data_IF_785112937031
#
_entry.id   IF_785112937031
#
_cell.length_a   1.000
_cell.length_b   1.000
_cell.length_c   1.000
_cell.angle_alpha   90.00
_cell.angle_beta   90.00
_cell.angle_gamma   90.00
#
_symmetry.space_group_name_H-M   'P 1'
#
loop_
_entity.id
_entity.type
_entity.pdbx_description
1 polymer ?
#
# COMPACT_ATOMS: atom_id res chain seq x y z
N UNK A 1 -2.92 6.12 -5.30
CA UNK A 1 -2.53 6.38 -3.93
C UNK A 1 -3.40 6.09 -2.97
N UNK A 2 -3.70 5.36 -2.24
CA UNK A 2 -4.42 6.00 -0.82
C UNK A 2 -3.94 6.82 0.56
N UNK A 3 -4.71 7.86 0.40
CA UNK A 3 -4.06 8.62 1.76
C UNK A 3 -4.90 8.23 2.66
N UNK A 4 -3.94 8.77 3.76
CA UNK A 4 -4.13 8.71 5.36
C UNK A 4 -4.54 9.80 6.07
N UNK A 5 -5.28 10.17 7.20
CA UNK A 5 -4.70 10.93 8.00
C UNK A 5 -4.20 10.29 9.44
N UNK A 6 -3.64 11.11 10.24
CA UNK A 6 -2.81 10.62 11.12
C UNK A 6 -3.14 11.58 12.80
N UNK A 7 -4.32 11.39 13.45
CA UNK A 7 -3.68 12.43 14.31
C UNK A 7 -3.14 11.75 15.70
N UNK A 8 -2.66 13.37 16.09
CA UNK A 8 -1.36 13.46 17.01
C UNK A 8 -1.97 14.63 18.15
N UNK A 9 -1.83 13.81 19.12
CA UNK A 9 -2.16 14.92 20.47
C UNK A 9 -1.31 15.40 21.26
N UNK A 10 -1.07 16.05 21.94
CA UNK A 10 -0.30 16.04 23.03
C UNK A 10 -0.59 17.13 24.19
N UNK A 11 -0.13 17.01 25.50
CA UNK A 11 -0.94 17.43 26.77
C UNK A 11 -0.68 18.65 26.76
N UNK A 12 -1.67 19.69 27.01
CA UNK A 12 -1.20 21.35 26.57
C UNK A 12 -0.26 21.78 27.82
N UNK A 13 -0.27 21.39 28.71
CA UNK A 13 1.06 21.84 29.42
C UNK A 13 2.83 21.25 28.97
N UNK A 14 2.90 20.27 28.14
CA UNK A 14 3.99 20.36 27.40
C UNK A 14 4.41 20.71 26.18
N UNK A 15 3.68 21.92 25.83
CA UNK A 15 3.02 22.76 24.21
C UNK A 15 4.71 23.50 24.42
N UNK A 16 4.85 23.94 25.88
CA UNK A 16 5.97 24.78 25.56
C UNK A 16 7.64 24.51 25.71
N UNK A 17 7.58 22.90 24.84
CA UNK A 17 8.77 22.45 24.76
C UNK A 17 8.94 21.93 23.70
N UNK A 18 7.74 21.97 22.57
CA UNK A 18 7.65 21.28 21.24
C UNK A 18 7.34 22.50 20.02
N UNK A 19 7.58 22.04 18.58
CA UNK A 19 7.24 22.89 17.85
C UNK A 19 6.05 23.72 17.47
N UNK A 20 5.66 25.03 17.66
CA UNK A 20 4.39 25.23 17.71
C UNK A 20 4.54 25.92 16.74
N UNK A 21 2.99 26.65 16.13
CA UNK A 21 2.17 27.82 14.97
C UNK A 21 1.28 28.19 15.67
N UNK A 22 1.16 29.60 15.73
CA UNK A 22 0.17 30.14 16.11
C UNK A 22 -0.87 30.86 15.19
N UNK A 23 -2.05 30.85 14.85
CA UNK A 23 -2.68 31.63 13.88
C UNK A 23 -3.51 32.61 14.91
N UNK A 24 -4.58 33.27 14.26
CA UNK A 24 -5.46 34.41 14.83
C UNK A 24 -5.84 34.57 16.14
N UNK A 25 -5.99 32.63 16.28
CA UNK A 25 -6.82 32.50 17.22
C UNK A 25 -6.70 31.32 18.55
N UNK A 26 -5.58 30.53 17.70
CA UNK A 26 -4.93 29.53 18.99
C UNK A 26 -3.75 28.98 18.53
N UNK A 27 -3.06 28.38 19.02
CA UNK A 27 -1.25 27.94 19.43
C UNK A 27 -1.97 26.36 19.12
N UNK A 28 -0.89 25.83 18.24
CA UNK A 28 -1.04 24.16 18.10
C UNK A 28 0.17 23.37 17.68
N UNK A 29 0.27 22.52 18.10
CA UNK A 29 1.71 21.60 17.54
C UNK A 29 1.51 21.45 16.41
N UNK A 30 2.91 21.78 16.26
CA UNK A 30 3.22 21.11 14.36
C UNK A 30 4.61 20.66 14.31
N UNK A 31 4.12 19.06 13.71
CA UNK A 31 4.67 17.97 13.06
C UNK A 31 4.88 17.89 11.42
N UNK A 32 6.45 17.34 11.41
CA UNK A 32 6.58 17.66 9.72
C UNK A 32 6.81 16.44 9.55
N UNK A 33 5.52 15.28 8.67
CA UNK A 33 5.39 14.24 8.47
C UNK A 33 6.27 13.90 6.84
N UNK A 34 6.96 15.07 6.28
CA UNK A 34 7.75 14.54 4.92
C UNK A 34 8.63 13.48 5.32
N UNK A 35 8.29 12.68 4.53
CA UNK A 35 9.24 11.03 4.31
C UNK A 35 9.88 11.64 2.75
N UNK A 36 11.23 11.00 2.62
CA UNK A 36 11.91 11.32 1.59
C UNK A 36 12.58 9.76 1.12
N UNK A 37 12.11 9.09 1.59
CA UNK A 37 12.28 7.55 1.70
C UNK A 37 12.23 6.69 -0.20
N UNK A 38 13.16 6.35 -0.49
CA UNK A 38 12.84 5.92 -1.93
C UNK A 38 11.64 4.99 -2.33
N UNK A 39 10.57 5.18 -3.11
CA UNK A 39 9.42 4.06 -3.09
C UNK A 39 10.09 2.58 -3.25
N UNK A 40 9.29 1.66 -3.15
CA UNK A 40 9.53 0.31 -3.19
C UNK A 40 9.06 -0.15 -4.63
N UNK A 41 9.62 -0.46 -5.60
CA UNK A 41 9.09 -0.96 -6.91
C UNK A 41 8.33 -2.21 -6.80
N UNK A 42 7.39 -2.68 -7.78
CA UNK A 42 7.03 -3.81 -7.99
C UNK A 42 8.02 -5.39 -8.37
N UNK A 43 8.98 -4.77 -8.92
CA UNK A 43 9.85 -5.27 -9.06
C UNK A 43 11.03 -6.25 -8.15
N UNK A 44 10.94 -5.20 -7.32
CA UNK A 44 12.24 -5.24 -5.66
C UNK A 44 11.35 -6.62 -5.24
N UNK A 45 9.92 -6.58 -4.92
CA UNK A 45 9.52 -7.68 -4.35
C UNK A 45 8.64 -9.04 -4.96
N UNK A 46 8.61 -8.82 -6.13
CA UNK A 46 7.95 -9.89 -7.34
C UNK A 46 8.68 -11.18 -7.24
N UNK A 47 7.78 -11.97 -6.83
CA UNK A 47 8.51 -13.34 -6.88
C UNK A 47 8.11 -14.16 -7.90
N UNK A 48 8.68 -14.47 -8.98
CA UNK A 48 8.30 -14.98 -10.11
C UNK A 48 8.26 -16.57 -10.11
N UNK A 49 7.19 -16.97 -10.58
CA UNK A 49 6.81 -18.52 -10.64
C UNK A 49 5.97 -18.98 -9.39
N UNK A 50 5.65 -17.76 -8.67
CA UNK A 50 4.41 -18.04 -7.13
C UNK A 50 3.29 -18.10 -7.88
N UNK A 51 2.68 -18.95 -7.98
CA UNK A 51 1.31 -19.40 -8.74
C UNK A 51 0.56 -19.91 -7.35
N UNK A 52 0.59 -19.27 -6.41
CA UNK A 52 -0.55 -19.55 -5.02
C UNK A 52 -1.68 -19.35 -5.28
N UNK A 53 -2.17 -18.72 -5.97
CA UNK A 53 -3.32 -17.55 -6.27
C UNK A 53 -3.90 -17.15 -7.93
N UNK A 54 -3.84 -19.16 -8.96
CA UNK A 54 -3.67 -18.45 -10.39
C UNK A 54 -5.04 -17.89 -10.56
N UNK A 55 -5.39 -17.17 -12.20
CA UNK A 55 -6.31 -16.42 -12.40
C UNK A 55 -7.32 -18.10 -12.77
N UNK A 56 -8.73 -17.88 -12.79
CA UNK A 56 -9.35 -18.91 -13.60
C UNK A 56 -9.28 -18.84 -15.07
N UNK A 57 -9.65 -19.67 -15.41
CA UNK A 57 -9.27 -19.83 -17.27
C UNK A 57 -10.01 -18.74 -17.79
N UNK A 58 -10.97 -18.25 -17.64
CA UNK A 58 -11.95 -17.47 -18.11
C UNK A 58 -10.56 -15.72 -18.31
N UNK A 59 -10.31 -15.57 -16.85
CA UNK A 59 -9.27 -14.65 -16.95
C UNK A 59 -8.01 -14.73 -17.21
N UNK A 60 -7.60 -15.53 -17.15
CA UNK A 60 -6.51 -16.27 -18.10
C UNK A 60 -6.30 -16.10 -19.61
N UNK A 61 -7.65 -16.79 -20.48
CA UNK A 61 -8.25 -16.14 -21.40
C UNK A 61 -7.67 -14.74 -21.92
N UNK A 62 -8.64 -13.75 -21.38
CA UNK A 62 -8.34 -12.63 -21.43
C UNK A 62 -7.32 -12.13 -20.90
N UNK A 63 -6.52 -12.66 -20.48
CA UNK A 63 -5.03 -12.05 -19.66
C UNK A 63 -4.08 -12.31 -21.25
N UNK A 64 -4.29 -13.39 -21.50
CA UNK A 64 -3.69 -13.69 -22.62
C UNK A 64 -3.47 -12.80 -23.98
N UNK A 65 -4.80 -12.03 -23.90
CA UNK A 65 -5.27 -10.94 -24.89
C UNK A 65 -4.98 -9.43 -24.63
N UNK A 66 -3.59 -8.87 -23.74
CA UNK A 66 -3.55 -8.44 -22.89
C UNK A 66 -1.93 -7.72 -23.77
N UNK A 67 -2.38 -5.98 -23.86
CA UNK A 67 -1.53 -5.31 -25.20
C UNK A 67 -0.16 -4.21 -24.09
N UNK A 68 0.60 -4.24 -24.43
CA UNK A 68 1.17 -2.46 -24.28
C UNK A 68 0.13 -1.71 -23.97
N UNK A 69 0.36 -0.68 -23.05
CA UNK A 69 -0.77 -0.07 -22.60
C UNK A 69 -1.68 -0.03 -21.78
N UNK A 70 -2.35 -1.45 -21.92
CA UNK A 70 -3.49 -1.60 -20.75
C UNK A 70 -2.96 -1.46 -19.12
N UNK A 71 -4.10 -1.19 -18.72
CA UNK A 71 -3.50 -1.00 -16.84
C UNK A 71 -4.53 -2.15 -16.23
N UNK A 72 -5.47 -2.60 -16.62
CA UNK A 72 -6.10 -3.61 -16.40
C UNK A 72 -6.76 -4.89 -17.28
N UNK A 73 -7.18 -5.72 -17.08
CA UNK A 73 -7.82 -6.53 -17.74
C UNK A 73 -9.34 -6.01 -18.33
N UNK A 74 -9.94 -4.46 -18.46
CA UNK A 74 -10.85 -4.39 -18.98
C UNK A 74 -10.81 -4.04 -20.79
N UNK A 75 -9.75 -3.72 -21.12
CA UNK A 75 -9.02 -3.49 -22.28
C UNK A 75 -9.57 -4.78 -23.27
N UNK A 76 -8.26 -5.64 -22.53
CA UNK A 76 -8.49 -6.98 -23.19
C UNK A 76 -10.09 -7.96 -23.15
N UNK A 77 -10.06 -7.63 -22.25
CA UNK A 77 -11.88 -7.90 -21.95
C UNK A 77 -13.13 -7.49 -23.22
N UNK A 78 -12.56 -6.34 -23.47
CA UNK A 78 -13.54 -5.46 -24.60
C UNK A 78 -12.97 -6.07 -26.04
N UNK A 79 -11.87 -6.37 -26.60
CA UNK A 79 -11.28 -6.64 -27.20
C UNK A 79 -11.85 -8.31 -27.63
N UNK A 80 -11.59 -8.93 -26.71
CA UNK A 80 -12.40 -10.63 -26.86
C UNK A 80 -13.43 -11.00 -26.50
N UNK A 81 -14.33 -9.94 -25.68
CA UNK A 81 -15.72 -10.75 -25.05
C UNK A 81 -16.87 -9.09 -25.48
N UNK A 82 -16.20 -8.03 -26.20
CA UNK A 82 -16.76 -6.59 -26.20
C UNK A 82 -17.49 -6.02 -24.92
N UNK A 83 -16.95 -6.22 -23.96
CA UNK A 83 -16.68 -5.78 -22.83
C UNK A 83 -16.06 -5.30 -22.07
N UNK A 84 -16.15 -3.89 -22.30
CA UNK A 84 -14.66 -3.41 -22.12
C UNK A 84 -14.82 -2.44 -20.41
N UNK A 85 -15.72 -2.64 -19.81
CA UNK A 85 -16.26 -1.77 -18.83
C UNK A 85 -16.26 -2.87 -17.63
N UNK A 86 -16.24 -3.93 -17.78
CA UNK A 86 -15.69 -5.53 -16.89
C UNK A 86 -14.51 -5.39 -16.56
N UNK A 87 -13.98 -5.98 -15.30
CA UNK A 87 -12.75 -6.30 -15.25
C UNK A 87 -11.86 -5.47 -14.62
N UNK A 88 -12.01 -4.09 -14.78
CA UNK A 88 -11.38 -2.53 -14.44
C UNK A 88 -10.74 -2.73 -13.17
N UNK A 89 -10.80 -3.93 -12.29
CA UNK A 89 -10.99 -3.73 -10.61
C UNK A 89 -9.49 -4.78 -11.01
N UNK A 90 -9.18 -5.48 -11.92
CA UNK A 90 -7.92 -6.16 -12.46
C UNK A 90 -6.98 -5.59 -12.52
N UNK A 91 -6.34 -4.97 -11.81
CA UNK A 91 -5.17 -4.24 -12.39
C UNK A 91 -3.82 -4.75 -12.65
N UNK A 92 -3.32 -4.30 -13.14
CA UNK A 92 -1.97 -4.96 -13.39
C UNK A 92 -0.83 -4.32 -12.76
N UNK A 93 0.14 -4.70 -12.26
CA UNK A 93 1.27 -4.42 -11.81
C UNK A 93 2.64 -4.54 -12.80
N UNK A 94 3.33 -3.56 -12.76
CA UNK A 94 4.50 -3.22 -13.57
C UNK A 94 5.57 -3.20 -12.77
N UNK A 95 6.71 -3.64 -13.52
CA UNK A 95 7.94 -4.10 -12.31
C UNK A 95 8.71 -2.80 -12.09
N UNK A 96 8.74 -1.70 -13.00
CA UNK A 96 9.08 -0.60 -12.77
C UNK A 96 7.99 0.52 -12.04
N UNK A 97 7.25 0.28 -11.73
CA UNK A 97 6.43 0.92 -10.89
C UNK A 97 5.64 0.75 -9.64
N UNK A 98 5.47 1.83 -8.61
CA UNK A 98 4.78 1.30 -7.04
C UNK A 98 3.73 0.38 -7.37
N UNK A 99 3.87 -0.80 -6.46
CA UNK A 99 2.75 -1.79 -6.25
C UNK A 99 1.49 -0.90 -5.94
N UNK A 100 0.16 -1.42 -7.05
CA UNK A 100 -0.62 -0.69 -6.25
C UNK A 100 -1.25 -1.10 -4.98
N UNK A 101 -1.62 -0.12 -4.16
CA UNK A 101 -2.56 -0.01 -3.27
C UNK A 101 -2.63 -1.66 -2.49
N UNK A 102 -2.80 -2.21 -1.51
CA UNK A 102 -2.95 -3.77 -0.96
C UNK A 102 -4.33 -3.24 -0.69
N UNK A 103 -5.74 -3.98 -0.63
CA UNK A 103 -7.00 -3.79 -0.67
C UNK A 103 -7.41 -5.32 0.24
N UNK A 104 -8.36 -4.88 0.90
CA UNK A 104 -8.88 -6.37 1.67
C UNK A 104 -9.45 -7.19 0.59
N UNK A 105 -9.79 -6.45 -0.76
CA UNK A 105 -10.55 -7.76 -2.06
C UNK A 105 -9.17 -7.70 -3.16
N UNK A 106 -7.94 -7.48 -2.99
CA UNK A 106 -7.17 -7.23 -3.46
C UNK A 106 -7.06 -8.20 -5.00
N UNK A 107 -7.07 -7.55 -5.92
CA UNK A 107 -7.47 -8.15 -7.16
C UNK A 107 -6.40 -7.75 -8.78
N UNK A 108 -5.11 -7.77 -8.19
CA UNK A 108 -3.82 -7.37 -9.17
C UNK A 108 -3.17 -8.51 -8.86
N UNK A 109 -2.75 -8.34 -10.60
CA UNK A 109 -1.90 -9.12 -11.22
C UNK A 109 -0.79 -8.86 -12.08
N UNK A 110 0.15 -9.27 -11.05
CA UNK A 110 1.46 -9.40 -12.00
C UNK A 110 1.66 -9.23 -13.66
N UNK A 111 2.01 -8.67 -14.60
CA UNK A 111 1.65 -7.99 -15.97
C UNK A 111 2.41 -9.25 -16.71
N UNK A 112 3.30 -9.90 -16.07
CA UNK A 112 4.37 -10.70 -16.77
C UNK A 112 3.73 -12.77 -16.70
N UNK A 113 2.40 -12.14 -15.49
CA UNK A 113 2.35 -13.78 -15.19
C UNK A 113 0.53 -13.60 -14.61
N UNK A 114 -0.33 -15.23 -15.44
CA UNK A 114 -1.62 -15.06 -14.82
C UNK A 114 -2.13 -15.77 -13.91
N UNK A 115 -1.49 -14.72 -12.42
CA UNK A 115 -1.86 -14.91 -11.06
C UNK A 115 -2.18 -14.10 -10.22
N UNK A 116 -2.87 -13.60 -9.53
CA UNK A 116 -2.53 -12.70 -8.75
C UNK A 116 -1.15 -12.61 -7.88
N UNK A 117 -1.22 -11.20 -6.86
CA UNK A 117 0.15 -11.23 -5.99
C UNK A 117 -0.21 -12.88 -5.25
N UNK A 118 0.81 -12.90 -4.53
CA UNK A 118 0.96 -14.05 -3.26
C UNK A 118 0.96 -13.37 -1.82
N UNK A 119 1.31 -14.02 -0.99
CA UNK A 119 0.72 -13.85 0.64
C UNK A 119 1.94 -12.92 0.73
N UNK A 120 3.37 -13.37 0.77
CA UNK A 120 4.23 -13.20 0.54
C UNK A 120 4.61 -11.68 -0.42
N UNK A 121 4.56 -11.25 -1.71
CA UNK A 121 4.13 -10.27 -2.23
C UNK A 121 3.53 -9.27 -1.83
N UNK A 122 2.41 -9.81 -0.74
CA UNK A 122 1.75 -8.67 -0.16
C UNK A 122 2.20 -7.83 0.99
N UNK A 123 2.63 -9.06 1.75
CA UNK A 123 3.44 -8.90 2.88
C UNK A 123 4.40 -7.89 2.79
N UNK A 124 5.55 -8.18 2.06
CA UNK A 124 6.27 -7.16 1.26
C UNK A 124 5.94 -5.97 1.17
N UNK A 125 4.81 -5.76 0.08
CA UNK A 125 4.66 -4.65 -0.46
C UNK A 125 3.60 -3.74 0.56
N UNK A 126 3.41 -4.22 1.52
CA UNK A 126 2.54 -3.48 2.64
C UNK A 126 3.62 -3.56 4.32
N UNK A 127 5.16 -3.51 3.82
CA UNK A 127 6.50 -4.08 5.35
C UNK A 127 5.72 -4.51 6.10
N UNK A 128 5.00 -5.54 5.79
CA UNK A 128 4.84 -6.51 7.07
C UNK A 128 6.15 -7.50 7.30
N UNK A 129 6.40 -7.81 8.40
CA UNK A 129 7.13 -8.80 8.56
C UNK A 129 6.97 -10.38 8.00
N UNK A 130 7.63 -11.33 7.50
CA UNK A 130 7.03 -12.17 6.62
C UNK A 130 7.13 -13.58 7.51
N UNK A 131 7.58 -13.43 9.35
CA UNK A 131 7.34 -14.46 10.16
C UNK A 131 5.99 -13.99 10.95
N UNK A 132 5.12 -12.89 10.36
CA UNK A 132 3.74 -12.58 11.28
C UNK A 132 3.04 -13.56 11.34
N UNK A 133 2.03 -13.55 12.18
CA UNK A 133 1.37 -14.95 12.89
C UNK A 133 0.38 -14.23 12.38
N UNK A 134 -0.71 -14.56 11.29
CA UNK A 134 -1.88 -14.13 11.19
C UNK A 134 -3.16 -15.10 11.40
N UNK A 135 -3.04 -15.89 12.23
CA UNK A 135 -3.94 -16.62 12.84
C UNK A 135 -4.79 -17.31 11.60
N UNK A 136 -6.01 -17.66 11.55
CA UNK A 136 -6.85 -18.03 10.56
C UNK A 136 -7.68 -16.88 9.54
N UNK A 137 -6.37 -15.82 9.95
CA UNK A 137 -7.09 -14.69 9.15
C UNK A 137 -6.05 -14.30 7.57
N UNK A 138 -7.20 -13.94 6.33
CA UNK A 138 -6.22 -13.71 5.46
C UNK A 138 -5.44 -12.75 5.77
N UNK A 139 -3.62 -13.18 5.01
CA UNK A 139 -3.11 -11.91 4.72
C UNK A 139 -3.31 -11.01 4.06
N UNK A 140 -4.48 -11.08 2.97
CA UNK A 140 -4.80 -9.59 2.04
C UNK A 140 -6.04 -8.74 2.53
N UNK A 141 -5.97 -9.61 3.53
CA UNK A 141 -7.48 -8.74 4.14
C UNK A 141 -6.94 -7.93 5.80
N UNK A 142 -6.19 -8.47 6.59
CA UNK A 142 -5.49 -7.91 7.46
C UNK A 142 -5.00 -6.53 6.85
N UNK A 143 -3.65 -6.91 5.60
CA UNK A 143 -2.62 -6.21 5.34
C UNK A 143 -3.50 -4.81 4.66
N UNK A 144 -4.74 -4.96 3.72
CA UNK A 144 -5.12 -4.21 3.09
C UNK A 144 -6.40 -3.49 4.26
N UNK A 145 -6.38 -3.69 5.51
CA UNK A 145 -7.36 -2.86 6.46
C UNK A 145 -6.22 -1.94 7.20
N UNK A 146 -5.18 -2.58 7.52
CA UNK A 146 -3.82 -1.97 8.22
C UNK A 146 -3.23 -0.75 7.52
N UNK A 147 -2.41 -0.19 8.57
CA UNK A 147 -1.55 0.68 7.81
C UNK A 147 -0.11 -0.09 8.16
N UNK A 148 0.95 0.12 6.99
CA UNK A 148 1.89 -0.36 6.77
C UNK A 148 2.95 -0.32 8.08
N UNK A 149 3.43 -1.54 8.67
CA UNK A 149 3.96 -1.40 10.02
C UNK A 149 5.67 -0.09 9.56
N UNK A 150 6.63 -0.05 8.72
CA UNK A 150 7.10 0.78 8.55
C UNK A 150 6.85 2.30 8.27
N UNK A 151 5.61 2.07 7.98
CA UNK A 151 5.03 3.72 7.20
C UNK A 151 4.87 4.20 9.06
N UNK A 152 3.56 3.55 9.69
CA UNK A 152 3.77 3.51 11.34
C UNK A 152 4.55 4.25 12.29
N UNK A 153 6.64 3.16 11.89
CA UNK A 153 7.31 3.49 12.54
C UNK A 153 8.12 4.63 12.07
N UNK A 154 7.98 5.12 10.84
CA UNK A 154 8.04 6.38 10.54
C UNK A 154 7.55 7.63 11.15
N UNK A 155 6.50 7.77 11.50
CA UNK A 155 5.10 8.41 12.13
C UNK A 155 5.42 9.04 13.35
N UNK A 156 5.87 7.37 13.89
CA UNK A 156 6.86 7.41 15.80
C UNK A 156 8.14 7.79 15.25
N UNK A 157 8.66 7.98 14.75
CA UNK A 157 10.24 8.37 15.04
C UNK A 157 10.06 10.20 14.62
N UNK A 158 8.96 10.23 13.91
CA UNK A 158 8.97 11.81 14.18
C UNK A 158 8.45 12.60 14.97
N UNK A 159 7.67 12.04 15.60
CA UNK A 159 6.74 12.21 16.71
C UNK A 159 7.54 12.48 18.33
N UNK A 160 8.64 11.37 18.29
CA UNK A 160 9.57 11.25 18.78
C UNK A 160 10.71 12.14 18.94
N UNK A 161 11.01 12.28 17.96
CA UNK A 161 12.49 13.09 17.46
C UNK A 161 11.52 14.88 17.30
N UNK A 162 10.73 15.10 17.10
CA UNK A 162 10.29 16.59 17.07
C UNK A 162 9.56 17.04 17.94
N UNK A 163 9.03 16.04 18.93
CA UNK A 163 8.19 16.33 20.14
C UNK A 163 8.78 15.95 21.69
N UNK A 164 8.44 14.04 21.26
CA UNK A 164 8.99 13.72 23.04
C UNK A 164 10.43 13.99 23.65
N UNK A 165 11.41 13.90 22.30
CA UNK A 165 12.46 14.13 22.97
C UNK A 165 13.13 15.36 23.14
N UNK A 166 12.10 16.11 23.30
CA UNK A 166 12.28 17.65 23.89
C UNK A 166 11.39 18.16 25.15
N UNK A 167 10.98 17.05 25.88
CA UNK A 167 10.41 16.94 26.52
C UNK A 167 11.12 16.46 28.18
N UNK A 168 11.33 17.26 29.08
CA UNK A 168 12.13 17.47 30.28
C UNK A 168 12.01 16.07 30.92
N UNK A 169 13.52 14.71 31.47
CA UNK A 169 12.48 13.49 32.12
C UNK A 169 12.49 14.02 33.56
#
# INVERSE_FOLDING_TARGET
MRRRVFFTAIRKDLMEYIPTRADLFETYPVIDLDFNEEPILWGEVYEPGNMQYPLSDFKRGVWEHRQEGDLDLSGANGRVNGKPNNLFNDKFLFKDKVANTVAAGDLCIPYDEPRRRSDSEILSCSSWPRDYDFKDEKVRYICGMSVPPVMMAQVASRVYDQWLSKIPK
#
